data_IF_288639221475
#
_entry.id   IF_288639221475
#
_cell.length_a   1.000
_cell.length_b   1.000
_cell.length_c   1.000
_cell.angle_alpha   90.00
_cell.angle_beta   90.00
_cell.angle_gamma   90.00
#
_symmetry.space_group_name_H-M   'P 1'
#
loop_
_entity.id
_entity.type
_entity.pdbx_description
1 polymer ?
#
# COMPACT_ATOMS: atom_id res chain seq x y z
N UNK A 1 -17.52 -14.14 2.14
CA UNK A 1 -16.86 -13.70 0.98
C UNK A 1 -16.61 -11.69 0.55
N UNK A 2 -17.75 -11.25 0.90
CA UNK A 2 -17.64 -9.97 1.14
C UNK A 2 -17.38 -8.85 2.42
N UNK A 3 -16.74 -9.44 3.16
CA UNK A 3 -16.23 -9.05 4.20
C UNK A 3 -15.22 -9.45 4.28
N UNK A 4 -14.00 -10.46 3.63
CA UNK A 4 -12.93 -10.26 2.92
C UNK A 4 -12.26 -9.30 2.28
N UNK A 5 -13.20 -9.27 0.93
CA UNK A 5 -13.16 -8.07 -0.07
C UNK A 5 -12.90 -7.08 0.77
N UNK A 6 -13.98 -6.53 1.73
CA UNK A 6 -14.01 -4.95 2.22
C UNK A 6 -13.08 -5.14 3.50
N UNK A 7 -11.99 -5.68 3.41
CA UNK A 7 -11.52 -5.86 4.53
C UNK A 7 -9.81 -5.07 3.91
N UNK A 8 -10.18 -5.92 2.51
CA UNK A 8 -8.52 -5.76 1.67
C UNK A 8 -8.68 -4.94 1.12
N UNK A 9 -10.20 -4.07 0.77
CA UNK A 9 -10.34 -2.92 -0.02
C UNK A 9 -10.12 -1.70 1.45
N UNK A 10 -10.33 -1.85 2.33
CA UNK A 10 -10.14 -0.90 3.40
C UNK A 10 -8.79 -0.85 3.35
N UNK A 11 -7.62 -1.97 3.71
CA UNK A 11 -6.47 -1.89 3.57
C UNK A 11 -5.83 -1.26 2.49
N UNK A 12 -5.88 -1.71 1.65
CA UNK A 12 -5.66 -0.73 0.20
C UNK A 12 -6.08 0.53 0.21
N UNK A 13 -7.20 0.96 0.57
CA UNK A 13 -7.46 2.32 0.77
C UNK A 13 -7.11 3.21 1.81
N UNK A 14 -6.32 2.47 2.85
CA UNK A 14 -5.77 3.00 4.08
C UNK A 14 -4.27 3.60 3.19
N UNK A 15 -4.03 2.53 2.87
CA UNK A 15 -2.41 2.53 2.05
C UNK A 15 -2.23 3.74 1.04
N UNK A 16 -3.55 3.61 0.22
CA UNK A 16 -3.61 5.07 -0.82
C UNK A 16 -3.77 5.99 -0.34
N UNK A 17 -4.89 6.63 0.89
CA UNK A 17 -5.05 7.72 1.42
C UNK A 17 -3.26 8.03 2.94
N UNK A 18 -2.48 6.83 3.12
CA UNK A 18 -1.44 7.46 3.21
C UNK A 18 -0.50 8.13 2.44
N UNK A 19 -0.48 7.69 1.28
CA UNK A 19 0.49 8.09 0.18
C UNK A 19 -0.33 9.35 -0.47
N UNK A 20 -1.47 9.75 -0.69
CA UNK A 20 -2.51 10.92 -0.82
C UNK A 20 -1.58 12.01 0.22
N UNK A 21 -2.24 11.66 1.84
CA UNK A 21 -2.08 13.10 2.28
C UNK A 21 -0.29 13.09 2.99
N UNK A 22 0.46 12.06 2.34
CA UNK A 22 1.77 12.49 2.28
C UNK A 22 2.55 13.31 1.22
N UNK A 23 1.00 13.50 0.18
CA UNK A 23 1.22 14.00 -1.34
C UNK A 23 1.17 15.81 -0.57
N UNK A 24 0.57 16.21 0.26
CA UNK A 24 0.01 17.49 0.91
C UNK A 24 1.13 18.07 1.22
N UNK A 25 2.30 17.42 1.98
CA UNK A 25 3.60 17.57 2.67
C UNK A 25 4.75 18.52 1.32
N UNK A 26 5.28 19.28 1.44
CA UNK A 26 6.20 19.70 0.57
C UNK A 26 7.18 18.79 -0.14
N UNK A 27 6.84 17.51 0.02
CA UNK A 27 7.97 15.97 -0.64
C UNK A 27 7.51 16.53 -1.76
N UNK A 28 8.20 16.54 -2.92
CA UNK A 28 8.08 16.17 -4.35
C UNK A 28 7.89 14.95 -4.65
N UNK A 29 6.40 14.41 -5.30
CA UNK A 29 6.03 13.58 -5.60
C UNK A 29 7.21 12.28 -6.10
N UNK A 30 6.91 11.23 -5.44
CA UNK A 30 8.03 10.11 -5.68
C UNK A 30 7.40 9.43 -6.71
N UNK A 31 7.32 9.33 -7.87
CA UNK A 31 6.56 9.13 -9.14
C UNK A 31 7.35 7.76 -9.39
N UNK A 32 8.60 7.17 -8.80
CA UNK A 32 8.72 5.99 -8.60
C UNK A 32 7.96 4.97 -7.46
N UNK A 33 8.13 5.43 -6.58
CA UNK A 33 6.98 5.05 -5.50
C UNK A 33 5.76 4.88 -6.14
N UNK A 34 5.00 6.02 -7.13
CA UNK A 34 3.69 5.71 -7.54
C UNK A 34 3.63 4.41 -8.65
N UNK A 35 4.81 4.86 -9.49
CA UNK A 35 5.13 3.56 -10.12
C UNK A 35 4.95 1.83 -9.21
N UNK A 36 5.47 1.87 -8.42
CA UNK A 36 5.81 1.19 -7.85
C UNK A 36 4.10 0.22 -6.99
N UNK A 37 3.77 1.29 -6.16
CA UNK A 37 2.58 1.01 -5.96
C UNK A 37 1.26 0.62 -6.95
N UNK A 38 1.38 1.72 -8.18
CA UNK A 38 0.32 0.82 -9.46
C UNK A 38 0.65 -0.76 -9.74
N UNK A 39 2.31 -0.87 -9.35
CA UNK A 39 2.66 -2.67 -10.21
C UNK A 39 2.24 -3.51 -8.93
N UNK A 40 1.98 -3.27 -7.90
CA UNK A 40 1.27 -3.98 -6.93
C UNK A 40 0.13 -3.70 -6.66
N UNK A 41 -0.66 -2.98 -7.09
CA UNK A 41 -2.28 -2.80 -7.52
C UNK A 41 -3.03 -3.77 -8.28
N UNK A 42 -2.38 -3.68 -9.36
CA UNK A 42 -2.92 -4.48 -10.62
C UNK A 42 -3.29 -6.47 -10.03
N UNK A 43 -2.04 -7.00 -9.65
CA UNK A 43 -2.30 -8.32 -9.17
C UNK A 43 -3.61 -8.67 -7.93
N UNK A 44 -3.30 -7.77 -7.13
CA UNK A 44 -4.05 -7.32 -6.13
C UNK A 44 -5.43 -7.04 -6.09
N UNK A 45 -6.00 -6.67 -7.90
CA UNK A 45 -7.14 -6.21 -8.45
C UNK A 45 -7.65 -7.69 -8.61
N UNK A 46 -6.60 -7.86 -9.78
CA UNK A 46 -6.85 -9.59 -10.37
C UNK A 46 -7.44 -10.34 -9.28
N UNK A 47 -6.37 -10.55 -8.22
CA UNK A 47 -6.79 -11.62 -7.12
C UNK A 47 -8.43 -11.12 -6.07
N UNK A 48 -8.50 -9.83 -5.86
CA UNK A 48 -9.96 -9.62 -6.05
C UNK A 48 -11.19 -9.87 -6.80
N UNK A 49 -10.61 -9.99 -8.40
CA UNK A 49 -12.03 -9.80 -9.42
C UNK A 49 -12.35 -8.20 -9.13
N UNK A 50 -11.56 -7.55 -8.90
CA UNK A 50 -12.08 -6.18 -8.70
C UNK A 50 -11.84 -5.38 -10.00
N UNK A 51 -12.33 -4.88 -11.28
CA UNK A 51 -11.53 -3.83 -12.17
C UNK A 51 -11.58 -2.87 -11.55
N UNK A 52 -12.10 -1.89 -10.92
CA UNK A 52 -11.66 -0.75 -10.80
C UNK A 52 -10.21 -0.60 -10.05
N UNK A 53 -9.61 -1.34 -9.02
CA UNK A 53 -8.24 -1.99 -8.23
C UNK A 53 -7.08 -1.72 -9.21
N UNK A 54 -8.04 -2.88 -10.37
CA UNK A 54 -6.83 -3.00 -11.32
C UNK A 54 -6.67 -2.08 -12.39
N UNK A 55 -7.57 -1.78 -12.67
CA UNK A 55 -7.10 0.13 -13.35
C UNK A 55 -6.52 1.01 -12.85
N UNK A 56 -7.00 1.26 -11.18
CA UNK A 56 -6.53 2.14 -10.89
C UNK A 56 -5.20 1.86 -11.18
N UNK A 57 -4.26 0.23 -10.69
CA UNK A 57 -3.03 0.09 -10.94
C UNK A 57 -2.41 0.32 -11.99
N UNK A 58 -3.32 0.29 -13.05
CA UNK A 58 -2.62 0.55 -14.47
C UNK A 58 -2.69 1.81 -15.00
N UNK A 59 -3.13 3.06 -14.08
CA UNK A 59 -3.06 4.36 -14.28
C UNK A 59 -2.34 5.08 -13.21
N UNK A 60 -1.86 4.13 -12.28
CA UNK A 60 -0.93 4.70 -11.08
C UNK A 60 0.47 4.35 -11.82
N UNK A 61 0.54 3.10 -12.43
CA UNK A 61 1.83 3.25 -13.55
C UNK A 61 1.51 3.76 -14.49
N UNK A 62 0.98 4.29 -15.38
CA UNK A 62 1.43 5.14 -16.54
C UNK A 62 1.65 6.65 -16.12
N UNK A 63 0.82 7.06 -14.50
CA UNK A 63 1.32 8.00 -14.51
C UNK A 63 2.68 8.17 -13.69
N UNK A 64 3.18 7.19 -13.13
CA UNK A 64 4.50 6.97 -12.72
C UNK A 64 5.66 6.81 -13.47
N UNK A 65 5.68 5.80 -14.62
CA UNK A 65 6.36 5.55 -16.01
C UNK A 65 6.32 7.13 -16.69
N UNK A 66 5.12 7.81 -17.53
CA UNK A 66 5.06 8.53 -17.86
C UNK A 66 6.44 10.25 -17.55
N UNK A 67 6.78 10.06 -16.02
CA UNK A 67 7.09 10.75 -15.16
C UNK A 67 8.37 10.20 -15.03
N UNK A 68 9.04 9.44 -15.64
CA UNK A 68 10.41 8.59 -15.21
C UNK A 68 11.83 9.26 -14.71
N UNK A 69 11.78 10.44 -16.07
CA UNK A 69 12.98 11.61 -15.88
C UNK A 69 12.83 12.26 -14.43
N UNK A 70 11.29 12.44 -13.93
CA UNK A 70 11.41 12.54 -12.10
C UNK A 70 11.22 11.78 -11.43
N UNK A 71 11.91 10.77 -11.39
CA UNK A 71 12.00 9.67 -10.52
C UNK A 71 13.30 9.70 -10.17
N UNK A 72 13.18 9.94 -8.71
CA UNK A 72 13.99 10.50 -7.76
C UNK A 72 14.96 9.23 -7.38
N UNK A 73 15.59 9.06 -8.00
CA UNK A 73 16.90 7.93 -7.86
C UNK A 73 17.49 8.91 -6.04
N UNK A 74 16.72 8.54 -4.59
CA UNK A 74 17.56 8.96 -3.44
C UNK A 74 18.40 7.88 -3.75
N UNK A 75 19.68 8.64 -3.95
CA UNK A 75 20.83 7.43 -3.35
C UNK A 75 20.55 6.86 -1.97
N UNK A 76 20.43 6.08 -1.46
CA UNK A 76 20.38 5.77 -0.06
C UNK A 76 21.54 5.86 0.41
N UNK A 77 22.50 6.87 0.09
CA UNK A 77 23.94 7.66 1.41
C UNK A 77 23.00 8.02 2.08
N UNK A 78 23.35 7.52 3.34
CA UNK A 78 23.65 8.08 4.82
C UNK A 78 22.15 9.04 5.32
N UNK A 79 21.50 9.12 5.24
CA UNK A 79 20.45 9.19 6.15
C UNK A 79 20.10 8.20 7.09
N UNK A 80 20.96 8.26 8.24
CA UNK A 80 20.93 7.96 9.65
C UNK A 80 19.28 8.04 9.76
N UNK A 81 18.19 7.29 9.89
CA UNK A 81 17.16 7.70 10.35
C UNK A 81 17.24 7.81 12.01
N UNK A 82 16.46 8.97 11.95
CA UNK A 82 16.57 9.39 13.61
C UNK A 82 16.00 8.10 14.32
N UNK A 83 15.55 8.15 15.81
CA UNK A 83 15.51 7.22 16.77
C UNK A 83 13.65 7.19 16.68
N UNK A 84 13.81 8.23 16.25
CA UNK A 84 11.89 8.86 16.70
C UNK A 84 11.42 8.28 14.76
N UNK A 85 12.05 8.61 14.19
CA UNK A 85 11.29 7.87 12.37
C UNK A 85 11.49 6.68 12.56
N UNK A 86 13.19 5.73 12.87
CA UNK A 86 12.79 4.09 13.15
C UNK A 86 11.51 3.68 13.97
N UNK A 87 11.27 4.44 14.93
CA UNK A 87 10.28 4.14 15.96
C UNK A 87 8.69 3.95 15.35
N UNK A 88 8.24 5.12 14.77
CA UNK A 88 7.52 5.23 13.72
C UNK A 88 7.13 4.15 12.93
N UNK A 89 8.30 3.77 11.83
CA UNK A 89 8.69 2.88 11.12
C UNK A 89 7.90 1.68 11.73
N UNK A 90 8.83 1.42 12.94
CA UNK A 90 8.31 -0.05 13.64
C UNK A 90 7.21 -0.05 13.89
N UNK A 91 6.79 0.62 14.56
CA UNK A 91 4.82 0.97 15.01
C UNK A 91 4.15 0.86 13.68
N UNK A 92 4.56 1.30 12.71
CA UNK A 92 3.48 1.23 11.21
C UNK A 92 3.75 -0.07 11.11
N UNK A 93 4.95 -1.02 10.89
CA UNK A 93 4.94 -2.35 10.69
C UNK A 93 4.44 -3.23 11.69
N UNK A 94 4.13 -3.00 12.61
CA UNK A 94 3.35 -3.76 13.77
C UNK A 94 1.80 -3.59 13.50
N UNK A 95 1.19 -2.79 13.65
CA UNK A 95 -0.06 -2.47 12.84
C UNK A 95 0.08 -3.28 11.59
N UNK A 96 0.24 -3.18 10.63
CA UNK A 96 0.45 -3.88 9.53
C UNK A 96 0.55 -5.20 9.54
N UNK A 97 1.42 -5.67 10.51
CA UNK A 97 1.42 -6.97 11.09
C UNK A 97 0.11 -7.83 12.13
N UNK A 98 -0.16 -6.72 12.86
CA UNK A 98 -1.57 -7.18 13.62
C UNK A 98 -2.98 -7.32 12.93
N UNK A 99 -2.70 -6.24 11.52
CA UNK A 99 -3.85 -6.02 10.78
C UNK A 99 -4.08 -7.35 10.08
N UNK A 100 -2.43 -8.15 9.80
CA UNK A 100 -2.09 -9.27 8.55
C UNK A 100 -2.44 -10.72 10.00
N UNK A 101 -2.47 -10.37 10.70
CA UNK A 101 -2.90 -11.44 11.87
C UNK A 101 -4.27 -11.86 11.94
N UNK A 102 -5.07 -10.45 11.98
CA UNK A 102 -6.43 -10.30 12.15
C UNK A 102 -6.81 -10.93 11.47
N UNK A 103 -6.63 -10.90 10.00
CA UNK A 103 -7.22 -11.06 8.47
C UNK A 103 -6.77 -12.59 8.62
N UNK A 104 -5.73 -13.25 8.56
CA UNK A 104 -5.80 -14.33 8.67
C UNK A 104 -6.43 -15.52 9.91
N UNK A 105 -6.40 -14.86 11.09
CA UNK A 105 -7.38 -15.27 12.03
C UNK A 105 -8.64 -15.27 11.96
N UNK A 106 -9.40 -14.13 11.10
CA UNK A 106 -10.78 -14.21 10.64
C UNK A 106 -11.14 -15.24 9.65
N UNK A 107 -9.64 -15.70 8.39
CA UNK A 107 -10.28 -16.38 7.10
C UNK A 107 -10.50 -18.30 7.99
N UNK A 108 -9.47 -18.10 9.04
CA UNK A 108 -9.59 -19.81 9.73
C UNK A 108 -10.92 -19.56 10.64
N UNK A 109 -11.26 -18.70 11.34
CA UNK A 109 -12.64 -18.99 11.99
C UNK A 109 -14.20 -18.95 11.38
N UNK A 110 -14.06 -18.12 9.52
CA UNK A 110 -15.05 -18.49 9.00
C UNK A 110 -14.92 -19.63 8.70
N UNK A 111 -13.71 -20.70 7.79
CA UNK A 111 -13.83 -21.89 7.08
C UNK A 111 -13.96 -22.99 8.44
N UNK A 112 -13.99 -22.59 9.76
CA UNK A 112 -13.65 -23.62 10.67
C UNK A 112 -15.68 -23.31 10.88
N UNK A 113 -16.19 -21.96 10.69
CA UNK A 113 -17.92 -22.20 10.59
C UNK A 113 -18.67 -21.70 12.07
N UNK A 114 -17.11 -20.91 12.30
CA UNK A 114 -17.74 -19.80 14.27
C UNK A 114 -18.21 -19.08 13.68
N UNK A 115 -18.27 -18.35 12.33
CA UNK A 115 -18.67 -16.98 12.22
C UNK A 115 -19.07 -17.07 10.58
#
# INVERSE_FOLDING_TARGET
>A
MVFFISVISLVALMGFATVVLKWGRKSRPDYHTLFLVGLLWIPLGMAASDLLLTLLGVVLIGIGASKRSQWIYIPKKGKRLTAEEKREIFYARLIVLAMAIIGIASFYLFEWGLI
#
